data_IF_857630239254
#
_entry.id   IF_857630239254
#
_cell.length_a   1.000
_cell.length_b   1.000
_cell.length_c   1.000
_cell.angle_alpha   90.00
_cell.angle_beta   90.00
_cell.angle_gamma   90.00
#
_symmetry.space_group_name_H-M   'P 1'
#
loop_
_entity.id
_entity.type
_entity.pdbx_description
1 polymer ?
#
# COMPACT_ATOMS: atom_id res chain seq x y z
N UNK A 1 30.52 15.62 53.25
CA UNK A 1 30.92 15.11 52.55
C UNK A 1 31.65 16.10 51.37
N UNK A 2 33.00 16.35 51.00
CA UNK A 2 33.35 16.66 50.02
C UNK A 2 33.68 15.69 49.07
N UNK A 3 32.91 15.52 47.63
CA UNK A 3 33.25 14.82 46.65
C UNK A 3 34.30 15.82 45.73
N UNK A 4 35.65 14.96 45.52
CA UNK A 4 36.80 15.20 44.74
C UNK A 4 36.41 15.78 43.60
N UNK A 5 35.84 16.82 42.53
CA UNK A 5 35.84 17.58 41.62
C UNK A 5 36.73 16.21 40.44
N UNK A 6 37.94 15.96 40.92
CA UNK A 6 38.24 14.76 40.14
C UNK A 6 37.89 13.55 40.32
N UNK A 7 37.20 13.03 41.09
CA UNK A 7 36.53 11.49 40.97
C UNK A 7 35.48 11.88 40.29
N UNK A 8 34.51 13.00 40.41
CA UNK A 8 33.62 13.01 39.39
C UNK A 8 33.93 13.18 38.16
N UNK A 9 35.19 13.94 37.70
CA UNK A 9 35.27 13.89 36.10
C UNK A 9 36.06 12.59 35.57
N UNK A 10 36.42 11.57 36.61
CA UNK A 10 36.93 10.34 36.14
C UNK A 10 35.72 9.35 36.02
N UNK A 11 35.11 9.75 36.53
CA UNK A 11 34.04 8.46 36.37
C UNK A 11 33.10 8.98 35.68
N UNK A 12 32.45 10.45 35.23
CA UNK A 12 32.48 10.53 33.78
C UNK A 12 33.05 10.50 32.75
N UNK A 13 34.61 10.24 32.77
CA UNK A 13 34.97 9.53 31.58
C UNK A 13 35.09 8.36 31.19
N UNK A 14 34.92 7.49 32.12
CA UNK A 14 35.07 6.04 32.59
C UNK A 14 33.29 5.51 31.74
N UNK A 15 32.19 6.68 32.35
CA UNK A 15 30.64 6.40 31.53
C UNK A 15 30.86 6.42 30.43
N UNK A 16 31.86 7.82 30.45
CA UNK A 16 31.09 7.98 28.63
C UNK A 16 31.92 6.72 27.81
N UNK A 17 33.45 6.43 27.95
CA UNK A 17 33.89 5.21 27.01
C UNK A 17 33.36 3.63 27.37
N UNK A 18 32.29 3.52 27.91
CA UNK A 18 31.89 2.47 28.06
C UNK A 18 30.39 2.72 27.43
N UNK A 19 29.71 3.79 27.47
CA UNK A 19 28.74 3.81 26.89
C UNK A 19 28.61 3.51 25.54
N UNK A 20 29.06 4.47 24.53
CA UNK A 20 29.96 4.58 23.16
C UNK A 20 30.32 3.48 22.65
N UNK A 21 31.32 2.57 23.13
CA UNK A 21 31.94 1.42 22.40
C UNK A 21 30.81 0.21 22.50
N UNK A 22 30.05 0.35 23.45
CA UNK A 22 28.52 -0.51 23.18
C UNK A 22 27.61 -0.39 21.98
N UNK A 23 27.32 0.70 21.51
CA UNK A 23 26.56 1.37 20.53
C UNK A 23 27.14 1.03 19.54
N UNK A 24 28.29 1.94 19.14
CA UNK A 24 28.91 1.23 18.32
C UNK A 24 29.57 0.18 17.50
N UNK A 25 30.17 -0.52 18.65
CA UNK A 25 30.04 -2.81 18.29
C UNK A 25 28.86 -3.30 18.06
N UNK A 26 27.56 -2.82 18.70
CA UNK A 26 26.28 -3.37 18.26
C UNK A 26 25.95 -2.85 16.85
N UNK A 27 26.10 -1.57 16.35
CA UNK A 27 25.63 -1.74 15.06
C UNK A 27 26.74 -1.81 13.84
N UNK A 28 27.85 -2.28 14.23
CA UNK A 28 28.85 -3.13 13.09
C UNK A 28 28.10 -4.74 13.15
N UNK A 29 28.22 -4.85 14.36
CA UNK A 29 27.82 -6.40 14.48
C UNK A 29 25.81 -6.35 13.67
N UNK A 30 25.47 -5.22 14.13
CA UNK A 30 24.34 -5.69 13.01
C UNK A 30 24.02 -5.57 11.42
N UNK A 31 25.12 -4.29 11.15
CA UNK A 31 25.46 -4.55 9.55
C UNK A 31 25.95 -5.48 9.09
N UNK A 32 26.85 -6.27 10.28
CA UNK A 32 27.14 -7.43 9.27
C UNK A 32 25.86 -8.87 9.30
N UNK A 33 25.41 -8.81 9.99
CA UNK A 33 24.24 -9.99 10.37
C UNK A 33 23.00 -9.60 9.60
N UNK A 34 23.01 -8.03 9.52
CA UNK A 34 21.77 -7.79 8.02
C UNK A 34 22.50 -7.91 6.74
N UNK A 35 23.74 -7.87 6.33
CA UNK A 35 24.13 -8.35 4.83
C UNK A 35 24.55 -9.60 4.81
N UNK A 36 25.04 -10.61 5.59
CA UNK A 36 24.77 -11.52 5.58
C UNK A 36 23.53 -12.50 5.13
N UNK A 37 22.70 -12.17 5.95
CA UNK A 37 20.96 -12.55 6.17
C UNK A 37 20.38 -11.87 4.85
N UNK A 38 21.34 -10.65 4.18
CA UNK A 38 20.65 -10.42 2.77
C UNK A 38 20.86 -10.95 1.59
N UNK A 39 22.50 -12.22 2.01
CA UNK A 39 23.21 -13.16 0.88
C UNK A 39 22.31 -13.94 0.72
N UNK A 40 22.13 -14.30 2.28
CA UNK A 40 21.28 -16.07 2.59
C UNK A 40 19.80 -15.49 1.68
N UNK A 41 19.25 -14.59 2.51
CA UNK A 41 17.82 -14.16 1.39
C UNK A 41 17.92 -14.08 -0.51
N UNK A 42 18.57 -13.60 -0.35
CA UNK A 42 18.80 -13.75 -2.07
C UNK A 42 19.27 -15.12 -2.84
N UNK A 43 19.85 -15.56 -1.88
CA UNK A 43 20.00 -17.13 -2.48
C UNK A 43 19.04 -18.08 -1.89
N UNK A 44 17.57 -17.35 -1.43
CA UNK A 44 16.41 -18.27 -1.49
C UNK A 44 16.75 -19.13 -0.06
N UNK A 45 17.79 -19.17 0.94
CA UNK A 45 18.31 -19.68 2.29
C UNK A 45 17.14 -19.56 3.38
N UNK A 46 16.03 -19.08 3.49
CA UNK A 46 15.39 -18.62 4.29
C UNK A 46 15.39 -19.00 5.59
N UNK A 47 15.78 -20.12 6.36
CA UNK A 47 16.18 -20.24 7.92
C UNK A 47 17.21 -19.86 7.82
N UNK A 48 18.38 -19.69 7.06
CA UNK A 48 19.65 -18.80 7.38
C UNK A 48 19.38 -17.76 7.57
N UNK A 49 18.58 -16.85 6.57
CA UNK A 49 18.59 -15.67 6.58
C UNK A 49 17.67 -14.95 7.67
N UNK A 50 16.58 -15.76 8.15
CA UNK A 50 15.98 -15.65 9.84
C UNK A 50 17.25 -15.80 11.03
N UNK A 51 17.76 -16.28 11.16
CA UNK A 51 18.83 -16.52 12.15
C UNK A 51 19.28 -14.92 12.14
N UNK A 52 19.90 -14.69 11.21
CA UNK A 52 20.81 -13.63 10.87
C UNK A 52 20.00 -12.12 10.94
N UNK A 53 19.23 -12.16 10.41
CA UNK A 53 17.52 -10.77 10.68
C UNK A 53 17.22 -10.69 12.52
N UNK A 54 17.15 -12.02 12.76
CA UNK A 54 16.94 -11.91 14.24
C UNK A 54 18.17 -11.51 14.89
N UNK A 55 19.08 -12.34 14.97
CA UNK A 55 19.77 -11.75 15.47
C UNK A 55 20.29 -9.67 15.16
N UNK A 56 20.16 -9.62 13.92
CA UNK A 56 20.36 -8.00 13.77
C UNK A 56 19.67 -7.21 14.23
N UNK A 57 18.57 -7.65 14.17
CA UNK A 57 17.21 -6.96 14.85
C UNK A 57 17.59 -6.38 15.97
N UNK A 58 17.58 -8.12 16.93
CA UNK A 58 17.89 -7.76 18.42
C UNK A 58 18.84 -7.17 19.14
N UNK A 59 19.34 -6.70 18.23
CA UNK A 59 20.69 -5.89 18.65
C UNK A 59 20.10 -4.05 18.65
N UNK A 60 19.49 -3.79 17.84
CA UNK A 60 18.72 -2.73 17.83
C UNK A 60 17.18 -2.93 17.86
N UNK A 61 16.63 -3.35 18.65
CA UNK A 61 15.28 -3.65 19.28
C UNK A 61 14.11 -2.49 18.70
N UNK A 62 14.87 -0.74 18.93
CA UNK A 62 13.82 -0.08 18.56
C UNK A 62 14.19 0.58 17.73
N UNK A 63 14.96 -0.02 17.09
CA UNK A 63 15.41 0.49 15.21
C UNK A 63 15.58 1.97 15.75
N UNK A 64 16.62 2.55 16.32
CA UNK A 64 17.20 3.65 16.57
C UNK A 64 18.04 4.15 15.34
N UNK A 65 18.64 2.66 14.35
CA UNK A 65 19.76 3.12 13.62
C UNK A 65 19.20 2.45 12.00
N UNK A 66 19.03 3.21 10.53
CA UNK A 66 18.59 2.34 9.58
C UNK A 66 19.17 0.96 8.83
N UNK A 67 20.11 0.48 9.47
CA UNK A 67 20.54 -0.90 10.13
C UNK A 67 19.47 -2.08 10.68
N UNK A 68 19.38 -1.61 11.86
CA UNK A 68 17.78 -2.10 13.01
C UNK A 68 16.78 -1.77 11.80
N UNK A 69 16.16 -1.09 11.64
CA UNK A 69 15.11 -0.97 11.21
C UNK A 69 15.09 -1.76 9.48
N UNK A 70 16.06 -1.77 9.18
CA UNK A 70 15.97 -2.68 7.96
C UNK A 70 16.43 -3.99 8.03
N UNK A 71 16.70 -4.23 9.33
CA UNK A 71 16.83 -5.65 9.65
C UNK A 71 15.47 -6.35 10.18
N UNK A 72 14.89 -5.58 10.57
CA UNK A 72 13.54 -5.41 11.37
C UNK A 72 12.57 -5.94 10.09
N UNK A 73 12.66 -5.58 8.80
CA UNK A 73 11.82 -5.49 8.21
C UNK A 73 11.96 -6.80 7.19
N UNK A 74 13.44 -6.75 6.94
CA UNK A 74 14.04 -7.93 6.18
C UNK A 74 13.55 -9.43 7.20
N UNK A 75 13.44 -9.66 8.28
CA UNK A 75 13.35 -10.66 9.33
C UNK A 75 12.03 -10.76 8.97
N UNK A 76 10.66 -9.70 8.92
CA UNK A 76 9.19 -9.77 8.94
C UNK A 76 8.76 -10.62 7.06
N UNK A 77 9.97 -10.19 6.27
CA UNK A 77 9.93 -10.17 4.53
C UNK A 77 10.42 -11.91 4.60
N UNK A 78 11.30 -12.46 5.53
CA UNK A 78 11.56 -13.52 5.38
C UNK A 78 10.93 -14.65 6.16
N UNK A 79 10.04 -14.47 6.75
CA UNK A 79 9.21 -14.96 8.09
C UNK A 79 7.86 -15.00 6.76
N UNK A 80 7.91 -14.10 6.29
CA UNK A 80 6.50 -13.91 5.11
C UNK A 80 7.01 -14.85 3.95
N UNK A 81 8.21 -14.69 3.23
CA UNK A 81 8.64 -15.82 2.30
C UNK A 81 8.48 -17.28 2.71
N UNK A 82 9.19 -17.27 3.96
CA UNK A 82 8.71 -18.97 4.25
C UNK A 82 7.08 -19.70 4.44
N UNK A 83 6.09 -18.80 4.79
CA UNK A 83 4.87 -18.87 4.73
C UNK A 83 4.89 -19.42 3.51
N UNK A 84 4.85 -18.12 2.09
CA UNK A 84 4.45 -18.52 1.25
C UNK A 84 5.13 -19.59 0.30
N UNK A 85 6.25 -20.22 0.82
CA UNK A 85 7.09 -21.23 0.68
C UNK A 85 5.85 -22.82 1.35
N UNK A 86 5.51 -22.29 2.29
CA UNK A 86 4.44 -23.69 2.90
C UNK A 86 3.24 -22.74 4.10
N UNK A 87 2.14 -22.92 2.86
CA UNK A 87 0.60 -21.92 3.27
C UNK A 87 0.22 -22.89 4.75
N UNK A 88 0.54 -23.86 4.68
CA UNK A 88 -0.11 -24.58 6.25
C UNK A 88 0.67 -24.15 7.40
N UNK A 89 2.04 -23.26 7.27
CA UNK A 89 2.56 -22.69 8.56
C UNK A 89 1.98 -21.74 8.75
N UNK A 90 0.62 -21.54 9.48
CA UNK A 90 0.15 -20.33 9.53
C UNK A 90 0.68 -19.49 11.07
N UNK A 91 1.89 -20.14 11.42
CA UNK A 91 2.66 -19.69 12.75
C UNK A 91 3.63 -19.05 12.09
N UNK A 92 4.00 -19.30 11.12
CA UNK A 92 4.95 -18.48 10.44
C UNK A 92 4.04 -16.86 9.55
N UNK A 93 3.03 -16.83 9.25
CA UNK A 93 2.17 -15.52 8.74
C UNK A 93 2.29 -14.82 9.87
N UNK A 94 1.20 -15.36 11.23
CA UNK A 94 1.74 -15.04 12.41
C UNK A 94 2.77 -13.86 12.65
N UNK A 95 3.59 -14.84 13.03
CA UNK A 95 5.14 -14.34 13.29
C UNK A 95 5.38 -13.15 12.19
N UNK A 96 5.44 -13.44 11.25
CA UNK A 96 5.55 -12.20 9.59
C UNK A 96 4.68 -10.71 10.65
N UNK A 97 3.61 -11.31 10.49
CA UNK A 97 2.20 -10.10 11.08
C UNK A 97 3.36 -8.97 12.53
N UNK A 98 3.50 -9.81 12.93
CA UNK A 98 3.85 -9.51 14.54
C UNK A 98 5.38 -8.56 14.17
N UNK A 99 6.24 -9.29 13.14
CA UNK A 99 7.64 -8.63 13.28
C UNK A 99 7.13 -7.02 12.05
N UNK A 100 6.57 -7.39 11.06
CA UNK A 100 6.24 -6.06 10.55
C UNK A 100 5.34 -5.12 11.59
N UNK A 101 4.58 -5.45 12.11
CA UNK A 101 3.66 -4.44 13.29
C UNK A 101 5.04 -3.97 14.14
N UNK A 102 6.10 -4.66 14.63
CA UNK A 102 7.06 -3.62 15.04
C UNK A 102 7.81 -2.81 14.20
N UNK A 103 7.93 -2.92 12.85
CA UNK A 103 8.75 -2.48 11.97
C UNK A 103 7.69 -1.09 11.88
N UNK A 104 6.14 -1.12 11.57
CA UNK A 104 5.46 -0.17 11.99
C UNK A 104 5.52 0.68 13.21
N UNK A 105 5.76 0.35 14.09
CA UNK A 105 6.19 1.40 15.56
C UNK A 105 7.09 2.42 15.08
N UNK A 106 8.18 1.94 14.39
CA UNK A 106 9.54 2.41 14.08
C UNK A 106 9.23 3.62 12.67
N UNK A 107 8.81 2.89 11.64
CA UNK A 107 8.13 3.90 10.67
C UNK A 107 6.63 3.53 10.10
N UNK A 108 6.09 4.42 10.55
CA UNK A 108 4.83 4.32 10.65
C UNK A 108 3.85 4.43 9.17
N UNK A 109 5.30 4.74 8.35
CA UNK A 109 5.03 5.06 6.61
C UNK A 109 5.36 4.03 5.99
N UNK A 110 6.08 3.17 6.11
CA UNK A 110 6.68 1.83 5.40
C UNK A 110 5.61 1.31 5.31
N UNK A 111 5.10 1.16 3.77
CA UNK A 111 4.01 0.95 3.31
C UNK A 111 3.79 -0.41 2.67
N UNK A 112 4.88 -0.82 2.33
CA UNK A 112 5.37 -2.45 1.98
C UNK A 112 4.93 -3.32 3.05
N UNK A 113 5.82 -3.04 4.79
CA UNK A 113 5.11 -3.22 5.59
C UNK A 113 3.55 -3.72 5.94
N UNK A 114 2.38 -2.46 5.70
CA UNK A 114 1.35 -2.41 5.70
C UNK A 114 1.02 -2.90 4.61
N UNK A 115 0.98 -3.07 3.91
CA UNK A 115 0.61 -3.97 2.72
C UNK A 115 0.36 -5.34 2.97
N UNK A 116 1.85 -5.84 3.56
CA UNK A 116 2.11 -6.96 3.78
C UNK A 116 1.41 -7.42 4.83
N UNK A 117 1.04 -7.09 5.95
CA UNK A 117 0.38 -7.06 7.25
C UNK A 117 -1.61 -7.42 6.86
N UNK A 118 -1.93 -6.43 5.49
CA UNK A 118 -3.30 -6.05 4.97
C UNK A 118 -3.09 -7.65 4.47
N UNK A 119 -2.36 -7.93 3.50
CA UNK A 119 -2.36 -9.20 2.56
C UNK A 119 -2.28 -10.73 3.48
N UNK A 120 -1.76 -10.44 4.67
CA UNK A 120 -1.43 -11.67 5.20
C UNK A 120 -2.77 -12.11 6.17
N UNK A 121 -3.30 -10.73 6.84
CA UNK A 121 -4.35 -10.83 6.85
C UNK A 121 -5.57 -11.30 6.45
N UNK A 122 -5.64 -11.07 5.32
CA UNK A 122 -6.67 -11.41 3.83
C UNK A 122 -6.25 -13.18 3.53
N UNK A 123 -5.16 -13.32 3.33
CA UNK A 123 -4.46 -14.63 3.34
C UNK A 123 -5.21 -15.68 4.24
N UNK A 124 -5.33 -15.01 5.62
CA UNK A 124 -5.69 -15.91 6.65
C UNK A 124 -7.01 -16.19 6.68
N UNK A 125 -7.89 -15.24 5.86
CA UNK A 125 -9.30 -15.07 5.88
C UNK A 125 -9.85 -14.49 7.46
N UNK A 126 -8.58 -13.68 7.93
CA UNK A 126 -8.79 -12.63 9.58
C UNK A 126 -9.56 -11.58 8.49
N UNK A 127 -10.56 -11.46 8.06
CA UNK A 127 -11.72 -10.11 8.00
C UNK A 127 -12.19 -8.82 8.97
N UNK A 128 -12.11 -9.76 10.06
CA UNK A 128 -12.71 -8.53 10.51
C UNK A 128 -11.07 -7.98 11.48
N UNK A 129 -9.67 -8.52 11.61
CA UNK A 129 -8.95 -8.62 11.93
C UNK A 129 -8.25 -7.15 10.65
N UNK A 130 -8.49 -7.76 9.49
CA UNK A 130 -7.93 -6.76 8.70
C UNK A 130 -8.93 -5.75 8.66
N UNK A 131 -10.51 -5.36 8.59
CA UNK A 131 -10.70 -4.39 8.60
C UNK A 131 -10.83 -3.25 9.56
N UNK A 132 -10.07 -4.04 10.87
CA UNK A 132 -9.87 -2.49 11.90
C UNK A 132 -8.51 -2.48 11.81
N UNK A 133 -7.23 -3.22 11.06
CA UNK A 133 -6.22 -2.68 10.77
C UNK A 133 -6.26 -1.26 9.93
N UNK A 134 -6.94 -1.82 8.31
CA UNK A 134 -7.06 -0.79 7.46
C UNK A 134 -7.55 0.18 8.10
N UNK A 135 -9.04 0.41 8.83
CA UNK A 135 -9.81 1.28 9.33
C UNK A 135 -8.47 2.31 10.33
N UNK A 136 -7.85 1.53 11.14
CA UNK A 136 -6.77 2.13 12.11
C UNK A 136 -6.00 3.04 10.85
N UNK A 137 -5.00 2.50 9.99
CA UNK A 137 -4.75 3.07 8.99
C UNK A 137 -5.02 4.33 8.78
N UNK A 138 -6.07 4.32 8.17
CA UNK A 138 -7.36 5.25 7.22
C UNK A 138 -7.35 6.99 8.41
N UNK A 139 -7.80 6.62 9.76
CA UNK A 139 -8.11 7.50 10.51
C UNK A 139 -7.18 8.23 11.70
N UNK A 140 -5.80 7.73 11.29
CA UNK A 140 -4.47 7.53 12.35
C UNK A 140 -3.76 9.29 11.31
N UNK A 141 -3.83 10.50 11.79
CA UNK A 141 -3.43 11.61 11.10
C UNK A 141 -1.88 11.62 11.24
N UNK A 142 -1.41 10.95 11.52
CA UNK A 142 0.46 10.80 11.47
C UNK A 142 0.57 9.93 10.56
N UNK A 143 -0.48 9.61 9.75
CA UNK A 143 0.27 8.61 8.71
C UNK A 143 0.03 9.57 7.39
N UNK A 144 0.82 9.65 6.15
CA UNK A 144 0.80 10.47 5.34
C UNK A 144 -0.37 10.47 4.61
N UNK A 145 -1.08 11.52 3.67
CA UNK A 145 -2.49 11.61 3.44
C UNK A 145 -2.57 10.08 2.30
N UNK A 146 -1.63 10.26 1.31
CA UNK A 146 -1.60 9.21 0.72
C UNK A 146 -1.50 8.09 0.95
N UNK A 147 -0.93 7.81 1.86
CA UNK A 147 -1.03 6.06 2.77
C UNK A 147 -2.21 5.89 3.36
N UNK A 148 -3.55 6.97 3.73
CA UNK A 148 -4.40 7.05 4.41
C UNK A 148 -5.12 7.20 2.92
N UNK A 149 -5.58 7.78 2.08
CA UNK A 149 -6.09 7.79 0.98
C UNK A 149 -6.56 5.85 0.12
N UNK A 150 -4.91 5.73 0.17
CA UNK A 150 -5.29 4.25 0.08
C UNK A 150 -5.57 2.91 0.65
N UNK A 151 -5.84 3.33 2.23
CA UNK A 151 -6.69 2.73 2.99
C UNK A 151 -7.89 3.03 2.88
N UNK A 152 -8.35 4.02 2.74
CA UNK A 152 -9.70 4.59 2.62
C UNK A 152 -10.83 3.36 1.23
N UNK A 153 -9.58 3.60 0.27
CA UNK A 153 -9.69 3.59 -1.23
C UNK A 153 -10.09 1.49 -1.31
N UNK A 154 -9.44 0.70 -0.30
CA UNK A 154 -9.10 -0.56 -0.31
C UNK A 154 -10.60 -0.82 0.63
N UNK A 155 -10.77 0.08 1.60
CA UNK A 155 -12.52 -0.25 2.54
C UNK A 155 -13.27 -0.21 1.49
N UNK A 156 -13.17 1.02 0.84
CA UNK A 156 -14.37 1.46 -0.05
C UNK A 156 -14.36 0.44 -1.10
N UNK A 157 -13.26 -0.11 -2.09
CA UNK A 157 -13.00 -1.34 -2.81
C UNK A 157 -14.50 -2.84 -1.94
N UNK A 158 -13.98 -2.75 -1.17
CA UNK A 158 -14.64 -4.21 -0.56
C UNK A 158 -15.92 -3.57 -0.27
N UNK A 159 -16.89 -2.03 -0.24
CA UNK A 159 -17.98 -1.95 -0.21
C UNK A 159 -18.59 -1.96 -1.58
N UNK A 160 -17.48 -1.99 -2.59
CA UNK A 160 -18.12 -1.79 -4.11
C UNK A 160 -18.16 -3.49 -4.45
N UNK A 161 -17.33 -4.09 -4.11
CA UNK A 161 -17.62 -5.79 -4.20
C UNK A 161 -18.73 -6.09 -3.73
N UNK A 162 -19.09 -5.57 -2.10
CA UNK A 162 -20.26 -6.13 -2.15
C UNK A 162 -21.51 -5.54 -2.57
N UNK A 163 -21.62 -4.44 -3.21
CA UNK A 163 -22.80 -3.53 -3.63
C UNK A 163 -22.92 -4.43 -5.07
N UNK A 164 -21.70 -5.09 -5.77
CA UNK A 164 -21.49 -5.41 -7.44
C UNK A 164 -22.23 -6.88 -7.03
N UNK A 165 -21.48 -7.94 -5.90
CA UNK A 165 -22.24 -9.38 -5.54
C UNK A 165 -23.59 -9.36 -5.71
N UNK A 166 -24.44 -8.37 -5.19
CA UNK A 166 -25.85 -8.15 -5.15
C UNK A 166 -26.71 -7.86 -6.42
N UNK A 167 -26.19 -6.27 -6.83
CA UNK A 167 -26.70 -5.99 -8.33
C UNK A 167 -26.34 -6.65 -9.69
N UNK A 168 -24.79 -6.96 -9.86
CA UNK A 168 -24.16 -7.49 -10.84
C UNK A 168 -24.75 -9.40 -11.05
N UNK A 169 -25.97 -9.56 -10.95
CA UNK A 169 -26.59 -11.28 -10.82
C UNK A 169 -27.46 -11.23 -11.81
N UNK A 170 -27.40 -12.79 -12.30
CA UNK A 170 -28.42 -12.75 -13.64
C UNK A 170 -30.51 -12.53 -12.96
N UNK A 171 -30.11 -12.49 -11.53
CA UNK A 171 -31.55 -12.29 -10.80
C UNK A 171 -31.75 -10.60 -10.97
N UNK A 172 -30.96 -9.72 -10.73
CA UNK A 172 -30.50 -8.44 -10.53
C UNK A 172 -30.35 -7.39 -11.64
N UNK A 173 -30.07 -8.08 -12.49
CA UNK A 173 -29.03 -7.39 -14.26
C UNK A 173 -30.56 -7.97 -15.53
N UNK A 174 -31.32 -7.22 -15.55
CA UNK A 174 -31.85 -8.00 -16.95
C UNK A 174 -31.49 -7.22 -18.33
N UNK A 175 -30.95 -7.41 -19.29
CA UNK A 175 -30.82 -7.10 -20.64
C UNK A 175 -32.40 -6.50 -21.47
N UNK A 176 -32.13 -5.19 -21.26
CA UNK A 176 -33.74 -4.68 -22.20
C UNK A 176 -33.03 -3.98 -23.24
N UNK A 177 -33.69 -3.46 -24.17
CA UNK A 177 -33.49 -2.59 -25.04
C UNK A 177 -34.43 -1.05 -24.79
N UNK A 178 -33.63 -0.17 -24.85
CA UNK A 178 -33.82 1.16 -24.43
C UNK A 178 -33.55 2.38 -26.03
N UNK A 179 -34.57 2.63 -26.27
CA UNK A 179 -34.24 3.77 -27.69
C UNK A 179 -33.09 2.77 -28.77
N UNK A 180 -33.62 1.34 -28.72
CA UNK A 180 -33.28 0.72 -29.80
C UNK A 180 -31.56 -0.12 -29.43
N UNK A 181 -30.70 0.46 -28.29
CA UNK A 181 -30.04 -0.12 -27.67
C UNK A 181 -29.81 -0.39 -26.91
N UNK A 182 -29.51 -2.03 -26.78
CA UNK A 182 -29.29 -2.78 -25.75
C UNK A 182 -28.34 -2.03 -24.35
N UNK A 183 -29.27 -1.98 -23.53
CA UNK A 183 -28.87 -2.05 -22.02
C UNK A 183 -29.74 -2.79 -20.78
N UNK A 184 -28.76 -2.49 -19.61
CA UNK A 184 -29.34 -3.61 -18.45
C UNK A 184 -30.02 -2.90 -17.83
N UNK A 185 -31.07 -2.71 -17.50
CA UNK A 185 -31.89 -2.45 -16.46
C UNK A 185 -31.35 -3.54 -14.75
N UNK A 186 -31.51 -2.52 -13.98
CA UNK A 186 -31.34 -2.92 -12.43
C UNK A 186 -32.60 -3.38 -11.82
N UNK A 187 -33.19 -4.53 -11.67
CA UNK A 187 -34.15 -4.38 -10.28
C UNK A 187 -34.28 -5.05 -8.80
N UNK A 188 -34.99 -5.02 -8.31
CA UNK A 188 -34.79 -5.21 -6.57
C UNK A 188 -34.64 -6.62 -6.60
N UNK A 189 -33.38 -7.22 -5.76
CA UNK A 189 -33.17 -9.19 -5.21
C UNK A 189 -34.95 -9.27 -5.32
N UNK A 190 -35.06 -10.11 -4.67
CA UNK A 190 -36.01 -10.92 -4.32
C UNK A 190 -36.19 -10.74 -2.45
N UNK A 191 -34.88 -10.90 -1.85
CA UNK A 191 -34.59 -10.72 -0.52
C UNK A 191 -34.62 -9.50 -0.26
N UNK A 192 -35.50 -8.51 0.45
CA UNK A 192 -35.34 -7.25 1.03
C UNK A 192 -34.73 -7.03 1.57
N UNK A 193 -33.39 -8.20 2.77
CA UNK A 193 -32.70 -8.10 3.21
C UNK A 193 -31.35 -7.67 2.39
N UNK A 194 -30.92 -8.37 0.97
CA UNK A 194 -30.12 -7.73 -0.19
C UNK A 194 -30.50 -6.47 -0.80
N UNK A 195 -31.42 -5.92 -0.56
CA UNK A 195 -31.45 -4.59 -0.58
C UNK A 195 -31.03 -3.61 0.23
N UNK A 196 -31.24 -4.06 1.40
CA UNK A 196 -30.92 -2.63 2.66
C UNK A 196 -29.29 -3.15 3.01
N UNK A 197 -28.68 -4.70 2.56
CA UNK A 197 -27.13 -4.62 2.43
C UNK A 197 -26.55 -3.74 1.62
N UNK A 198 -27.23 -3.93 0.24
CA UNK A 198 -26.60 -3.02 -0.76
C UNK A 198 -26.43 -1.71 -0.82
N UNK A 199 -27.52 -1.35 -0.32
CA UNK A 199 -27.93 0.35 0.66
C UNK A 199 -26.77 0.65 1.39
N UNK A 200 -26.24 -0.35 2.30
CA UNK A 200 -25.56 -0.31 3.38
C UNK A 200 -24.15 -0.05 3.01
N UNK A 201 -23.55 -0.73 1.93
CA UNK A 201 -22.58 -1.35 1.29
C UNK A 201 -22.27 0.35 0.46
N UNK A 202 -23.24 1.11 -0.58
CA UNK A 202 -23.35 1.75 -1.41
C UNK A 202 -22.83 3.09 -0.58
N UNK A 203 -23.87 3.58 0.63
CA UNK A 203 -23.95 4.21 1.53
C UNK A 203 -22.28 4.58 1.68
N UNK A 204 -21.77 3.19 2.06
CA UNK A 204 -20.40 3.32 2.99
C UNK A 204 -19.37 3.26 2.55
N UNK A 205 -19.32 2.83 1.12
CA UNK A 205 -18.67 3.16 0.18
C UNK A 205 -17.95 4.15 -0.39
N UNK A 206 -19.33 5.06 -0.80
CA UNK A 206 -19.45 6.46 -1.07
C UNK A 206 -18.35 7.21 -0.25
N UNK A 207 -19.45 6.85 1.01
CA UNK A 207 -17.96 8.21 2.72
C UNK A 207 -17.03 7.96 2.54
N UNK A 208 -16.72 6.74 2.31
CA UNK A 208 -15.00 6.16 2.45
C UNK A 208 -14.13 6.96 0.81
N UNK A 209 -15.15 6.71 0.24
CA UNK A 209 -14.06 7.22 -1.53
C UNK A 209 -14.09 8.75 -1.60
N UNK A 210 -14.96 9.33 -0.85
CA UNK A 210 -15.08 10.63 -0.95
C UNK A 210 -14.17 11.03 -0.08
N UNK A 211 -13.86 10.73 1.61
CA UNK A 211 -12.69 11.00 2.24
C UNK A 211 -11.29 10.74 1.94
N UNK A 212 -11.57 9.77 0.82
CA UNK A 212 -9.82 9.40 0.45
C UNK A 212 -9.82 9.93 -1.06
N UNK A 213 -10.53 10.69 -1.81
CA UNK A 213 -10.42 11.85 -2.90
C UNK A 213 -10.36 13.45 -1.98
N UNK A 214 -10.34 13.25 -0.94
CA UNK A 214 -10.37 14.63 -0.29
C UNK A 214 -9.15 14.58 0.30
N UNK A 215 -8.21 13.87 0.13
CA UNK A 215 -7.03 13.59 0.20
C UNK A 215 -6.05 13.99 -1.06
N UNK A 216 -6.74 14.56 -1.50
CA UNK A 216 -5.65 14.61 -2.72
C UNK A 216 -5.51 15.67 -3.02
N UNK A 217 -3.67 15.82 -2.88
CA UNK A 217 -2.68 16.67 -3.06
C UNK A 217 -2.99 17.95 -4.37
N UNK A 218 -1.80 18.85 -4.05
CA UNK A 218 -2.09 20.05 -5.35
C UNK A 218 -1.66 18.96 -6.76
N UNK A 219 -0.50 18.29 -6.13
CA UNK A 219 0.31 17.45 -6.81
C UNK A 219 -0.26 16.67 -8.01
N UNK A 220 -1.28 16.15 -7.62
CA UNK A 220 -2.50 15.42 -7.84
C UNK A 220 -3.20 15.85 -8.89
N UNK A 221 -4.04 16.92 -8.34
CA UNK A 221 -5.24 17.73 -8.93
C UNK A 221 -4.55 18.25 -10.50
N UNK A 222 -2.92 19.08 -10.45
CA UNK A 222 -2.61 18.94 -11.57
C UNK A 222 -1.84 18.72 -12.50
N UNK A 223 -1.90 17.11 -11.68
CA UNK A 223 -0.65 16.02 -12.49
C UNK A 223 -1.11 16.57 -14.45
N UNK A 224 -0.69 17.30 -15.07
CA UNK A 224 -0.68 17.34 -16.34
C UNK A 224 0.82 16.88 -17.07
N UNK A 225 0.63 16.07 -18.32
CA UNK A 225 1.60 15.44 -18.86
C UNK A 225 2.60 16.49 -19.02
N UNK A 226 2.49 17.82 -19.52
CA UNK A 226 3.37 18.17 -19.83
C UNK A 226 4.88 18.69 -19.67
N UNK A 227 5.25 18.15 -18.16
CA UNK A 227 7.10 18.20 -17.36
C UNK A 227 7.19 17.07 -16.86
N UNK A 228 7.19 15.82 -17.65
CA UNK A 228 7.93 14.67 -17.49
C UNK A 228 9.31 14.20 -17.46
N UNK A 229 9.80 15.45 -18.48
CA UNK A 229 11.40 15.16 -19.23
C UNK A 229 11.61 15.54 -18.25
N UNK A 230 11.72 16.63 -17.63
CA UNK A 230 12.50 17.79 -16.24
C UNK A 230 12.39 16.97 -14.89
N UNK A 231 11.97 16.08 -14.93
CA UNK A 231 11.77 15.38 -13.44
C UNK A 231 13.30 14.41 -13.57
N UNK A 232 13.75 14.08 -12.43
CA UNK A 232 14.61 13.32 -11.78
C UNK A 232 14.08 11.93 -12.14
N UNK A 233 14.95 10.88 -11.93
CA UNK A 233 14.23 9.41 -11.92
C UNK A 233 13.43 9.20 -10.51
N UNK A 234 14.05 9.87 -9.72
CA UNK A 234 13.24 9.66 -8.13
C UNK A 234 12.77 10.65 -8.09
N UNK A 235 12.24 11.86 -8.61
CA UNK A 235 11.26 12.34 -9.11
C UNK A 235 10.01 11.68 -9.81
N UNK A 236 10.21 10.81 -10.52
CA UNK A 236 9.91 10.28 -11.96
C UNK A 236 8.43 9.45 -10.82
N UNK A 237 9.57 8.61 -10.18
CA UNK A 237 9.01 7.35 -9.65
C UNK A 237 7.99 7.71 -8.30
N UNK A 238 8.67 8.88 -7.61
CA UNK A 238 7.79 9.29 -6.18
C UNK A 238 6.42 9.93 -6.94
N UNK A 239 6.39 10.89 -7.96
CA UNK A 239 5.01 11.40 -8.85
C UNK A 239 4.22 10.48 -8.83
N UNK A 240 4.93 9.10 -10.01
CA UNK A 240 3.96 7.69 -9.79
C UNK A 240 3.72 7.18 -9.30
N UNK A 241 4.36 7.06 -8.03
CA UNK A 241 3.43 5.93 -6.43
C UNK A 241 2.52 6.85 -6.28
N UNK A 242 2.63 8.35 -5.84
CA UNK A 242 1.63 9.28 -5.25
C UNK A 242 0.51 9.12 -6.48
N UNK A 243 0.37 9.40 -7.82
CA UNK A 243 -0.53 9.33 -8.33
C UNK A 243 -1.64 7.96 -8.98
N UNK A 244 -0.66 6.75 -8.60
CA UNK A 244 -1.03 5.59 -8.75
C UNK A 244 -2.44 4.99 -7.54
N UNK A 245 -2.15 5.38 -6.52
CA UNK A 245 -3.18 5.92 -5.38
C UNK A 245 -4.02 6.55 -5.65
N UNK A 246 -4.25 7.33 -6.41
CA UNK A 246 -5.10 8.28 -6.26
C UNK A 246 -6.23 8.42 -7.56
N UNK A 247 -5.29 7.65 -8.56
CA UNK A 247 -5.81 6.86 -9.55
C UNK A 247 -6.86 5.76 -9.44
N UNK A 248 -6.87 5.26 -8.69
CA UNK A 248 -7.28 3.89 -7.55
C UNK A 248 -8.29 4.36 -6.95
N UNK A 249 -8.23 5.49 -6.02
CA UNK A 249 -9.37 6.27 -5.47
C UNK A 249 -10.57 6.87 -6.46
N UNK A 250 -10.17 7.43 -7.86
CA UNK A 250 -11.19 8.37 -8.71
C UNK A 250 -11.32 7.20 -9.53
N UNK A 251 -10.95 5.79 -9.66
CA UNK A 251 -11.72 4.77 -10.40
C UNK A 251 -12.99 4.27 -9.99
N UNK A 252 -12.53 3.98 -8.44
CA UNK A 252 -13.34 3.31 -7.15
C UNK A 252 -14.51 4.41 -7.19
N UNK A 253 -14.43 6.18 -7.34
CA UNK A 253 -15.22 7.09 -7.02
C UNK A 253 -15.95 7.21 -8.09
N UNK A 254 -15.76 6.56 -9.25
CA UNK A 254 -16.29 6.38 -10.54
C UNK A 254 -17.43 4.98 -10.56
N UNK A 255 -16.94 4.15 -9.77
CA UNK A 255 -17.18 2.74 -9.75
C UNK A 255 -18.40 2.66 -8.29
N UNK A 256 -18.57 3.36 -7.43
CA UNK A 256 -19.35 3.57 -6.26
C UNK A 256 -20.79 4.85 -6.53
N UNK A 257 -19.93 5.78 -7.49
CA UNK A 257 -21.59 6.43 -8.24
C UNK A 257 -22.14 5.40 -8.86
N UNK A 258 -21.64 4.23 -10.29
CA UNK A 258 -22.74 3.60 -10.97
C UNK A 258 -23.51 1.97 -9.95
N UNK A 259 -22.46 2.25 -8.79
CA UNK A 259 -23.44 1.18 -7.82
C UNK A 259 -24.86 1.98 -6.90
N UNK A 260 -24.43 3.44 -6.96
CA UNK A 260 -25.67 4.23 -6.33
C UNK A 260 -26.42 4.39 -7.33
N UNK A 261 -26.51 4.61 -8.90
CA UNK A 261 -27.25 4.57 -9.71
C UNK A 261 -28.46 3.26 -10.20
N UNK A 262 -27.39 1.84 -10.00
CA UNK A 262 -28.23 0.56 -9.71
C UNK A 262 -29.25 1.22 -8.85
N UNK A 263 -29.38 1.51 -7.31
CA UNK A 263 -29.55 1.63 -6.55
C UNK A 263 -30.90 1.82 -6.55
N UNK A 264 -30.82 3.47 -7.72
CA UNK A 264 -31.24 4.70 -7.63
C UNK A 264 -32.78 3.61 -8.54
N UNK A 265 -32.17 3.02 -9.52
CA UNK A 265 -32.89 2.23 -10.18
C UNK A 265 -33.95 1.49 -9.67
N UNK A 266 -33.13 0.44 -8.77
CA UNK A 266 -34.00 -0.39 -8.54
C UNK A 266 -35.49 0.01 -7.54
N UNK A 267 -34.91 1.41 -6.63
CA UNK A 267 -35.83 2.03 -6.05
C UNK A 267 -36.74 2.60 -7.05
N UNK A 268 -37.16 2.77 -7.91
CA UNK A 268 -37.96 3.40 -9.00
C UNK A 268 -37.95 4.81 -9.38
N UNK A 269 -36.47 5.31 -8.68
CA UNK A 269 -36.36 6.56 -9.25
C UNK A 269 -34.84 7.04 -10.29
N UNK A 270 -36.36 6.83 -11.57
CA UNK A 270 -35.12 6.51 -12.52
C UNK A 270 -34.58 7.90 -13.19
N UNK A 271 -34.81 9.31 -13.03
CA UNK A 271 -34.41 10.73 -12.89
C UNK A 271 -33.02 11.23 -12.00
N UNK A 272 -33.02 10.08 -10.64
CA UNK A 272 -31.74 10.41 -9.82
C UNK A 272 -30.61 9.07 -10.68
N UNK A 273 -30.97 7.80 -10.72
CA UNK A 273 -30.16 6.90 -11.75
C UNK A 273 -29.84 7.94 -13.16
N UNK A 274 -30.63 8.07 -13.50
CA UNK A 274 -29.69 9.16 -14.93
C UNK A 274 -29.05 10.37 -14.58
N UNK A 275 -29.22 10.82 -13.35
CA UNK A 275 -28.45 11.70 -13.06
C UNK A 275 -26.97 11.41 -12.10
N UNK A 276 -27.17 9.78 -11.74
CA UNK A 276 -26.00 9.16 -11.24
C UNK A 276 -24.94 8.79 -12.32
N UNK A 277 -25.47 7.82 -13.42
CA UNK A 277 -25.16 7.82 -14.32
C UNK A 277 -24.18 9.10 -14.99
N UNK A 278 -24.92 10.29 -15.59
CA UNK A 278 -24.06 10.67 -15.85
C UNK A 278 -23.09 11.41 -15.17
N UNK A 279 -22.95 11.69 -13.39
CA UNK A 279 -21.85 12.01 -12.75
C UNK A 279 -20.77 11.31 -12.40
N UNK A 280 -21.12 9.67 -12.69
CA UNK A 280 -20.22 8.58 -12.89
C UNK A 280 -19.20 8.84 -14.04
N UNK A 281 -19.93 8.67 -15.18
CA UNK A 281 -19.53 9.54 -16.40
C UNK A 281 -18.61 10.36 -16.69
N UNK A 282 -18.24 11.57 -15.64
CA UNK A 282 -17.75 12.73 -15.33
C UNK A 282 -16.60 12.66 -14.37
N UNK A 283 -16.89 11.35 -13.47
CA UNK A 283 -15.62 10.94 -12.75
C UNK A 283 -14.88 9.60 -13.14
N UNK A 284 -15.58 9.29 -13.75
CA UNK A 284 -14.56 8.62 -15.21
C UNK A 284 -13.79 9.42 -15.88
N UNK A 285 -14.24 10.23 -16.40
CA UNK A 285 -13.60 11.13 -17.18
C UNK A 285 -12.14 11.51 -16.36
N UNK A 286 -12.82 12.04 -15.49
CA UNK A 286 -11.31 12.97 -14.39
C UNK A 286 -10.68 11.49 -13.65
N UNK A 287 -10.90 10.10 -13.96
CA UNK A 287 -9.81 9.18 -13.77
C UNK A 287 -9.24 8.88 -14.75
N UNK A 288 -9.68 9.18 -16.49
CA UNK A 288 -8.91 8.15 -17.14
C UNK A 288 -8.03 9.78 -17.33
N UNK A 289 -7.96 11.13 -16.95
CA UNK A 289 -7.54 12.40 -17.17
C UNK A 289 -5.94 11.84 -16.65
N UNK A 290 -6.30 11.20 -15.26
CA UNK A 290 -5.32 11.06 -14.43
C UNK A 290 -4.50 9.89 -14.82
N UNK A 291 -4.96 9.14 -15.22
CA UNK A 291 -4.60 7.75 -16.29
C UNK A 291 -3.54 7.91 -16.78
N UNK A 292 -4.06 9.12 -17.45
CA UNK A 292 -2.71 9.43 -18.72
C UNK A 292 -1.62 10.28 -18.25
N UNK A 293 -1.52 10.91 -17.35
CA UNK A 293 -0.51 11.13 -16.49
C UNK A 293 0.04 9.95 -15.83
N UNK A 294 -0.25 9.37 -15.18
CA UNK A 294 0.19 7.91 -14.99
C UNK A 294 0.95 7.53 -15.65
N UNK A 295 0.27 6.69 -16.99
CA UNK A 295 1.25 6.51 -18.08
C UNK A 295 2.21 6.95 -18.90
N UNK A 296 2.34 8.23 -18.95
CA UNK A 296 2.97 9.25 -19.74
C UNK A 296 4.35 9.55 -18.70
N UNK A 297 4.43 8.97 -17.07
CA UNK A 297 5.31 9.17 -16.37
C UNK A 297 5.99 7.50 -16.50
N UNK A 298 4.92 6.70 -16.78
CA UNK A 298 5.80 5.68 -16.61
C UNK A 298 6.19 5.25 -17.76
N UNK A 299 6.01 5.99 -18.99
CA UNK A 299 6.51 5.63 -20.49
C UNK A 299 8.37 6.43 -20.44
N UNK A 300 8.13 7.46 -19.25
CA UNK A 300 9.47 8.39 -19.41
C UNK A 300 10.63 7.37 -18.42
N UNK A 301 10.01 7.07 -17.82
CA UNK A 301 10.43 6.08 -16.79
C UNK A 301 11.65 4.43 -17.29
N UNK A 302 10.52 4.44 -18.42
CA UNK A 302 10.66 2.67 -19.11
C UNK A 302 11.67 3.42 -20.12
N UNK A 303 11.21 4.50 -20.98
CA UNK A 303 12.35 5.02 -22.49
C UNK A 303 13.88 5.30 -21.62
N UNK A 304 14.10 5.78 -19.90
CA UNK A 304 15.15 6.28 -19.63
C UNK A 304 16.04 5.11 -18.86
N UNK A 305 15.30 3.82 -18.90
CA UNK A 305 15.55 2.38 -18.25
C UNK A 305 16.31 1.74 -19.92
N UNK A 306 15.27 2.13 -20.53
CA UNK A 306 15.97 1.03 -22.02
C UNK A 306 17.37 1.64 -22.48
N UNK A 307 17.42 3.23 -22.28
CA UNK A 307 18.88 3.51 -22.67
C UNK A 307 19.76 3.63 -22.19
N UNK A 308 19.86 3.49 -20.90
CA UNK A 308 20.55 2.69 -19.70
C UNK A 308 20.79 1.44 -20.05
N UNK A 309 20.32 0.47 -20.49
CA UNK A 309 20.56 -0.96 -20.80
C UNK A 309 21.19 -1.20 -22.40
N UNK A 310 20.69 -0.41 -22.86
CA UNK A 310 21.88 -0.32 -24.36
C UNK A 310 22.86 0.52 -24.24
N UNK A 311 23.22 1.31 -23.43
CA UNK A 311 24.52 1.25 -23.52
C UNK A 311 25.42 0.69 -22.49
N UNK A 312 24.55 0.49 -21.66
CA UNK A 312 25.18 -1.01 -20.59
C UNK A 312 25.87 -2.34 -21.82
N UNK A 313 24.81 -2.84 -22.52
CA UNK A 313 24.60 -3.44 -23.60
C UNK A 313 26.02 -3.54 -24.56
N UNK A 314 26.08 -2.30 -25.07
CA UNK A 314 26.86 -1.76 -25.75
C UNK A 314 28.34 -1.67 -25.29
N UNK A 315 28.82 -1.34 -24.12
CA UNK A 315 30.20 -1.10 -23.38
C UNK A 315 30.53 -2.60 -22.89
N UNK A 316 29.28 -3.51 -22.69
CA UNK A 316 30.00 -5.02 -22.30
C UNK A 316 30.38 -5.72 -23.67
N UNK A 317 29.22 -5.50 -24.55
CA UNK A 317 30.00 -6.19 -25.98
C UNK A 317 31.59 -5.13 -26.37
N UNK A 318 31.64 -4.14 -25.92
CA UNK A 318 33.01 -3.79 -26.60
C UNK A 318 34.34 -3.90 -25.53
N UNK A 319 33.99 -4.24 -24.03
CA UNK A 319 35.15 -5.12 -23.15
C UNK A 319 35.22 -6.76 -24.00
N UNK A 320 34.18 -7.31 -24.06
CA UNK A 320 34.32 -8.82 -24.81
C UNK A 320 34.93 -8.85 -25.90
N UNK A 321 35.26 -7.70 -27.03
CA UNK A 321 36.04 -7.45 -27.75
C UNK A 321 37.40 -7.54 -27.80
N UNK A 322 37.83 -6.82 -26.18
CA UNK A 322 38.84 -6.73 -26.14
C UNK A 322 40.06 -8.07 -25.55
#
# INVERSE_FOLDING_TARGET
MRSSRLGIIAFVIVSVLFTTNCTYYNRIMSRKNLVDGSVAYKGRKFEEAEQMFRKAAERDPEGATLEGRTAQLFLARTLHSRYIGDRSRKDLADSAIVEYQKMLKMDPNEQSAYKAVAGLLENLQKTDEWQKWVTERANNEAILPQNRAEALTSLAAKQNTCANEISDTEKTKKPIKRDGKDVFQYIKPEDPAELEKMRACVTLGNQLIEKAYALETDLVKNAKVADVKSLTDGQLKERLDLIKVFESARSYRASLIIQASRLAEMDGKQPEADQLRANSEKARAEFLELSEASKAIQAEIDARIAVEQEAANANAANTAAQ
#
